data_IF_302690312713
#
_entry.id   IF_302690312713
#
_cell.length_a   1.000
_cell.length_b   1.000
_cell.length_c   1.000
_cell.angle_alpha   90.00
_cell.angle_beta   90.00
_cell.angle_gamma   90.00
#
_symmetry.space_group_name_H-M   'P 1'
#
loop_
_entity.id
_entity.type
_entity.pdbx_description
1 polymer ?
#
# COMPACT_ATOMS: atom_id res chain seq x y z
N UNK A 1 -27.89 -15.39 -28.07
CA UNK A 1 -26.82 -16.18 -28.49
C UNK A 1 -25.98 -15.20 -28.49
N UNK A 2 -24.37 -15.54 -28.48
CA UNK A 2 -22.86 -14.71 -28.51
C UNK A 2 -22.88 -13.82 -29.75
N UNK A 3 -22.34 -12.58 -29.24
CA UNK A 3 -22.47 -11.37 -30.51
C UNK A 3 -20.87 -12.06 -31.58
N UNK A 4 -20.49 -13.30 -31.44
CA UNK A 4 -19.13 -13.50 -32.12
C UNK A 4 -19.39 -14.74 -33.03
N UNK A 5 -21.21 -15.33 -32.42
CA UNK A 5 -21.20 -16.61 -33.38
C UNK A 5 -22.33 -17.16 -34.68
N UNK A 6 -21.33 -15.69 -35.23
CA UNK A 6 -21.61 -15.39 -36.57
C UNK A 6 -21.03 -16.78 -38.00
N UNK A 7 -19.95 -17.65 -37.07
CA UNK A 7 -19.45 -18.88 -37.87
C UNK A 7 -20.13 -19.78 -37.19
N UNK A 8 -20.52 -20.17 -35.94
CA UNK A 8 -20.50 -21.26 -35.47
C UNK A 8 -22.17 -22.36 -35.93
N UNK A 9 -22.31 -22.99 -35.34
CA UNK A 9 -23.78 -23.69 -35.96
C UNK A 9 -24.65 -24.36 -34.81
N UNK A 10 -23.62 -24.50 -33.66
CA UNK A 10 -24.08 -24.71 -32.58
C UNK A 10 -24.09 -24.02 -31.24
N UNK A 11 -25.05 -23.91 -30.48
CA UNK A 11 -25.18 -22.83 -29.20
C UNK A 11 -23.48 -23.24 -28.25
N UNK A 12 -23.33 -22.70 -27.70
CA UNK A 12 -21.90 -22.90 -26.56
C UNK A 12 -22.66 -23.87 -25.68
N UNK A 13 -21.96 -24.24 -24.89
CA UNK A 13 -22.04 -25.56 -24.14
C UNK A 13 -22.34 -24.98 -22.53
N UNK A 14 -23.20 -24.88 -21.89
CA UNK A 14 -23.97 -24.20 -20.76
C UNK A 14 -22.36 -24.00 -19.44
N UNK A 15 -21.73 -25.28 -19.42
CA UNK A 15 -20.59 -25.44 -18.39
C UNK A 15 -19.28 -24.42 -19.03
N UNK A 16 -19.16 -24.51 -20.27
CA UNK A 16 -17.66 -23.95 -21.02
C UNK A 16 -18.00 -22.47 -21.09
N UNK A 17 -19.73 -21.86 -21.50
CA UNK A 17 -20.07 -20.46 -21.03
C UNK A 17 -19.46 -19.91 -19.12
N UNK A 18 -19.84 -20.76 -18.74
CA UNK A 18 -19.80 -20.84 -17.10
C UNK A 18 -18.07 -20.46 -16.93
N UNK A 19 -17.18 -21.57 -17.47
CA UNK A 19 -15.83 -21.30 -17.12
C UNK A 19 -15.22 -20.07 -18.15
N UNK A 20 -15.84 -19.84 -19.32
CA UNK A 20 -15.52 -18.46 -19.97
C UNK A 20 -15.93 -17.00 -18.91
N UNK A 21 -16.67 -16.91 -18.55
CA UNK A 21 -17.76 -15.87 -17.84
C UNK A 21 -16.66 -14.91 -17.32
N UNK A 22 -16.69 -14.11 -17.21
CA UNK A 22 -15.92 -12.54 -16.03
C UNK A 22 -16.65 -12.28 -15.37
N UNK A 23 -18.05 -11.67 -15.95
CA UNK A 23 -19.15 -10.40 -15.15
C UNK A 23 -19.24 -11.11 -13.45
N UNK A 24 -18.84 -12.05 -13.22
CA UNK A 24 -18.87 -12.48 -11.43
C UNK A 24 -17.55 -11.20 -10.89
N UNK A 25 -16.29 -10.82 -11.63
CA UNK A 25 -15.72 -10.02 -10.82
C UNK A 25 -14.91 -8.89 -11.78
N UNK A 26 -15.51 -8.60 -13.24
CA UNK A 26 -15.13 -7.34 -14.35
C UNK A 26 -16.32 -6.56 -14.08
N UNK A 27 -17.90 -6.99 -13.46
CA UNK A 27 -18.84 -6.01 -13.24
C UNK A 27 -18.52 -4.65 -12.14
N UNK A 28 -17.13 -4.92 -11.52
CA UNK A 28 -17.10 -4.04 -11.04
C UNK A 28 -16.64 -2.87 -11.67
N UNK A 29 -15.58 -3.00 -12.99
CA UNK A 29 -15.00 -2.06 -13.88
C UNK A 29 -16.47 -1.48 -15.03
N UNK A 30 -17.88 -1.54 -14.16
CA UNK A 30 -19.09 -0.77 -15.27
C UNK A 30 -19.05 0.57 -16.01
N UNK A 31 -18.30 1.29 -14.89
CA UNK A 31 -18.31 3.04 -15.12
C UNK A 31 -17.23 2.81 -15.78
N UNK A 32 -16.09 2.39 -15.60
CA UNK A 32 -15.01 2.73 -16.69
C UNK A 32 -15.34 2.07 -17.82
N UNK A 33 -15.93 0.64 -17.92
CA UNK A 33 -16.63 0.14 -19.23
C UNK A 33 -17.24 1.75 -20.24
N UNK A 34 -17.91 2.04 -19.03
CA UNK A 34 -19.08 3.21 -19.97
C UNK A 34 -18.27 4.53 -19.95
N UNK A 35 -17.43 4.74 -19.40
CA UNK A 35 -16.72 5.91 -19.58
C UNK A 35 -16.01 5.62 -20.97
N UNK A 36 -14.91 4.61 -21.19
CA UNK A 36 -14.06 4.45 -22.39
C UNK A 36 -15.08 4.23 -23.21
N UNK A 37 -16.65 3.39 -23.73
CA UNK A 37 -17.16 3.94 -24.62
C UNK A 37 -17.81 5.19 -24.70
N UNK A 38 -17.80 5.87 -23.74
CA UNK A 38 -18.75 7.50 -24.50
C UNK A 38 -17.35 8.09 -24.88
N UNK A 39 -16.13 8.23 -24.54
CA UNK A 39 -14.44 8.71 -25.13
C UNK A 39 -14.80 7.75 -26.55
N UNK A 40 -14.87 6.52 -26.78
CA UNK A 40 -15.01 6.01 -28.69
C UNK A 40 -15.93 6.21 -29.04
N UNK A 41 -17.45 6.62 -28.89
CA UNK A 41 -18.43 6.59 -29.09
C UNK A 41 -18.30 8.24 -30.00
N UNK A 42 -17.84 8.95 -28.66
CA UNK A 42 -17.52 10.63 -28.90
C UNK A 42 -16.87 10.63 -30.33
N UNK A 43 -15.21 10.33 -30.40
CA UNK A 43 -14.69 10.33 -31.38
C UNK A 43 -15.09 9.24 -32.29
N UNK A 44 -15.74 8.56 -32.67
CA UNK A 44 -16.07 8.12 -33.84
C UNK A 44 -17.09 9.37 -34.59
N UNK A 45 -18.17 9.74 -33.95
CA UNK A 45 -19.21 10.81 -34.39
C UNK A 45 -17.90 12.09 -34.81
N UNK A 46 -17.52 12.47 -34.41
CA UNK A 46 -16.21 13.35 -34.42
C UNK A 46 -15.37 12.62 -35.77
N UNK A 47 -15.04 11.89 -35.68
CA UNK A 47 -14.23 11.77 -37.00
C UNK A 47 -15.25 11.36 -38.21
N UNK A 48 -15.82 11.39 -38.07
CA UNK A 48 -17.51 11.15 -39.04
C UNK A 48 -17.06 9.53 -39.73
N UNK A 49 -17.17 8.59 -38.20
CA UNK A 49 -17.03 7.35 -38.81
C UNK A 49 -18.80 6.85 -38.86
N UNK A 50 -19.28 7.54 -38.26
CA UNK A 50 -20.72 7.16 -37.61
C UNK A 50 -21.45 8.97 -37.59
N UNK A 51 -22.62 8.47 -37.74
CA UNK A 51 -23.44 10.35 -37.91
C UNK A 51 -23.03 10.88 -36.34
N UNK A 52 -23.34 11.95 -36.43
CA UNK A 52 -23.10 13.19 -34.92
C UNK A 52 -24.48 12.39 -34.05
N UNK A 53 -25.84 12.44 -35.01
CA UNK A 53 -27.09 11.77 -34.11
C UNK A 53 -26.71 10.57 -33.67
N UNK A 54 -25.96 9.86 -34.12
CA UNK A 54 -26.00 8.14 -34.00
C UNK A 54 -25.23 8.44 -32.35
N UNK A 55 -23.94 8.78 -32.69
CA UNK A 55 -23.16 9.27 -31.56
C UNK A 55 -23.88 9.59 -30.25
N UNK A 56 -24.65 10.60 -30.46
CA UNK A 56 -25.12 11.32 -29.58
C UNK A 56 -26.32 10.82 -28.78
N UNK A 57 -27.31 10.05 -29.66
CA UNK A 57 -27.89 8.89 -28.90
C UNK A 57 -27.05 7.46 -28.37
N UNK A 58 -26.49 6.98 -28.69
CA UNK A 58 -24.87 6.08 -28.44
C UNK A 58 -24.74 6.61 -26.86
N UNK A 59 -23.96 7.53 -27.14
CA UNK A 59 -23.45 8.67 -25.61
C UNK A 59 -25.22 9.11 -24.59
N UNK A 60 -26.04 9.26 -25.00
CA UNK A 60 -27.16 9.19 -23.90
C UNK A 60 -27.78 7.94 -23.46
N UNK A 61 -27.53 6.93 -24.20
CA UNK A 61 -27.43 5.62 -23.81
C UNK A 61 -27.10 5.06 -22.71
N UNK A 62 -25.78 5.24 -23.02
CA UNK A 62 -24.69 4.97 -22.09
C UNK A 62 -24.88 5.65 -20.41
N UNK A 63 -25.36 7.20 -20.96
CA UNK A 63 -25.47 7.35 -19.59
C UNK A 63 -26.60 7.18 -18.58
N UNK A 64 -27.50 7.30 -19.51
CA UNK A 64 -28.79 6.45 -18.96
C UNK A 64 -28.52 5.07 -17.85
N UNK A 65 -27.72 3.94 -18.80
CA UNK A 65 -27.58 2.79 -18.52
C UNK A 65 -26.62 3.21 -16.60
N UNK A 66 -25.19 4.18 -17.44
CA UNK A 66 -24.37 4.24 -15.91
C UNK A 66 -26.05 4.90 -15.02
N UNK A 67 -27.00 5.36 -14.76
CA UNK A 67 -27.97 6.28 -13.84
C UNK A 67 -28.45 5.06 -13.45
N UNK A 68 -29.10 4.23 -14.39
CA UNK A 68 -29.83 3.15 -13.88
C UNK A 68 -29.00 1.55 -13.28
N UNK A 69 -27.64 1.57 -13.27
CA UNK A 69 -26.85 0.78 -12.69
C UNK A 69 -26.40 1.12 -11.42
N UNK A 70 -26.38 2.63 -11.25
CA UNK A 70 -25.88 3.50 -10.20
C UNK A 70 -27.24 3.24 -9.48
N UNK A 71 -28.17 3.86 -9.59
CA UNK A 71 -29.67 3.54 -8.51
C UNK A 71 -29.92 2.25 -8.49
N UNK A 72 -29.20 1.28 -8.97
CA UNK A 72 -30.41 -0.23 -8.33
C UNK A 72 -31.42 -0.24 -9.49
N UNK A 73 -31.23 0.66 -10.52
CA UNK A 73 -32.84 0.02 -11.13
C UNK A 73 -32.51 -0.92 -12.29
N UNK A 74 -31.39 -0.91 -12.94
CA UNK A 74 -30.89 -2.17 -13.56
C UNK A 74 -29.63 -3.21 -12.68
N UNK A 75 -29.83 -4.30 -13.12
CA UNK A 75 -29.35 -4.84 -12.40
C UNK A 75 -28.11 -5.93 -13.41
N UNK A 76 -26.54 -6.49 -13.28
CA UNK A 76 -26.17 -7.27 -13.85
C UNK A 76 -26.73 -8.28 -13.92
N UNK A 77 -26.66 -8.87 -15.15
CA UNK A 77 -26.80 -10.27 -15.68
C UNK A 77 -26.40 -11.17 -15.30
N UNK A 78 -26.12 -12.04 -14.31
CA UNK A 78 -25.10 -13.30 -14.21
C UNK A 78 -24.47 -13.99 -15.25
N UNK A 79 -25.59 -14.25 -16.29
CA UNK A 79 -25.68 -15.23 -17.45
C UNK A 79 -24.96 -14.25 -18.52
N UNK A 80 -24.33 -12.94 -18.11
CA UNK A 80 -23.70 -12.59 -19.44
C UNK A 80 -22.31 -13.38 -19.43
N UNK A 81 -21.74 -12.71 -20.33
CA UNK A 81 -20.30 -13.15 -20.83
C UNK A 81 -19.18 -12.43 -19.48
N UNK A 82 -19.22 -10.81 -20.22
CA UNK A 82 -18.51 -9.90 -19.38
C UNK A 82 -19.31 -8.59 -19.33
N UNK A 83 -18.84 -7.38 -18.37
CA UNK A 83 -19.51 -6.31 -18.20
C UNK A 83 -19.60 -5.59 -19.86
N UNK A 84 -18.57 -6.07 -20.84
CA UNK A 84 -18.65 -5.19 -21.94
C UNK A 84 -19.90 -5.76 -23.04
N UNK A 85 -20.22 -6.75 -23.20
CA UNK A 85 -21.62 -7.71 -23.80
C UNK A 85 -22.19 -7.24 -22.95
N UNK A 86 -22.35 -7.20 -21.47
CA UNK A 86 -23.20 -6.90 -20.58
C UNK A 86 -24.33 -4.90 -21.33
N UNK A 87 -23.46 -4.33 -21.36
CA UNK A 87 -23.84 -3.06 -21.61
C UNK A 87 -23.93 -2.44 -22.74
N UNK A 88 -23.36 -3.67 -23.77
CA UNK A 88 -23.61 -3.24 -25.55
C UNK A 88 -25.07 -4.17 -25.96
N UNK A 89 -25.27 -5.03 -25.16
CA UNK A 89 -26.17 -5.86 -24.96
C UNK A 89 -27.59 -4.84 -24.72
N UNK A 90 -27.12 -4.33 -23.32
CA UNK A 90 -28.59 -3.08 -22.84
C UNK A 90 -28.81 -2.15 -23.80
N UNK A 91 -27.27 -1.51 -24.51
CA UNK A 91 -27.60 -0.36 -25.19
C UNK A 91 -28.67 -0.57 -26.44
N UNK A 92 -27.88 -1.80 -27.04
CA UNK A 92 -28.62 -2.09 -28.23
C UNK A 92 -30.22 -2.62 -27.87
N UNK A 93 -30.63 -3.10 -27.09
CA UNK A 93 -32.01 -3.08 -26.40
C UNK A 93 -32.54 -2.01 -26.41
N UNK A 94 -32.31 -0.94 -26.13
CA UNK A 94 -32.79 0.17 -25.99
C UNK A 94 -32.80 1.53 -27.26
N UNK A 95 -31.79 1.21 -27.90
CA UNK A 95 -31.72 1.91 -29.13
C UNK A 95 -31.68 1.22 -30.65
N UNK A 96 -31.46 -0.26 -30.27
CA UNK A 96 -31.56 -0.57 -31.71
C UNK A 96 -30.43 -1.04 -32.53
N UNK A 97 -30.40 -0.91 -33.58
CA UNK A 97 -29.24 -0.36 -34.75
C UNK A 97 -27.96 0.44 -34.36
N UNK A 98 -28.54 1.56 -33.73
CA UNK A 98 -27.82 2.94 -33.47
C UNK A 98 -26.84 1.95 -32.35
N UNK A 99 -27.27 1.46 -31.62
CA UNK A 99 -26.08 0.93 -30.59
C UNK A 99 -25.62 0.01 -30.58
N UNK A 100 -25.87 -0.83 -32.20
CA UNK A 100 -24.62 -1.74 -32.43
C UNK A 100 -23.62 -1.45 -33.36
N UNK A 101 -23.58 0.49 -33.46
CA UNK A 101 -22.16 0.68 -34.11
C UNK A 101 -21.33 1.29 -33.20
N UNK A 102 -21.50 1.47 -31.68
CA UNK A 102 -20.84 1.19 -30.61
C UNK A 102 -19.46 0.88 -31.24
N UNK A 103 -19.49 -0.86 -31.35
CA UNK A 103 -18.05 -1.17 -31.51
C UNK A 103 -17.44 -1.58 -32.81
N UNK A 104 -17.80 -0.09 -33.41
CA UNK A 104 -17.40 0.09 -35.05
C UNK A 104 -15.48 0.30 -34.82
N UNK A 105 -14.70 0.00 -35.03
CA UNK A 105 -13.30 0.35 -35.34
C UNK A 105 -12.10 -0.42 -34.22
N UNK A 106 -13.50 -1.07 -32.83
CA UNK A 106 -13.35 -1.27 -31.93
C UNK A 106 -12.96 -3.57 -31.16
N UNK A 107 -12.23 -3.61 -30.63
CA UNK A 107 -11.98 -4.91 -30.20
C UNK A 107 -12.49 -5.51 -28.56
N UNK A 108 -12.82 -6.11 -28.05
CA UNK A 108 -12.76 -6.85 -27.02
C UNK A 108 -11.37 -6.33 -26.48
N UNK A 109 -10.46 -6.50 -26.88
CA UNK A 109 -9.36 -6.89 -26.77
C UNK A 109 -8.37 -5.21 -26.41
N UNK A 110 -8.77 -4.39 -26.64
CA UNK A 110 -8.36 -3.14 -25.95
C UNK A 110 -9.29 -2.64 -25.70
N UNK A 111 -10.55 -2.48 -25.96
CA UNK A 111 -11.52 -2.41 -24.77
C UNK A 111 -11.07 -2.67 -23.07
N UNK A 112 -10.87 -3.99 -23.25
CA UNK A 112 -10.58 -4.66 -21.64
C UNK A 112 -8.92 -3.85 -21.06
N UNK A 113 -8.51 -4.14 -21.88
CA UNK A 113 -7.22 -3.15 -22.00
C UNK A 113 -7.31 -1.97 -21.04
N UNK A 114 -7.97 -1.12 -21.87
CA UNK A 114 -8.64 0.24 -21.56
C UNK A 114 -9.24 0.21 -20.18
N UNK A 115 -10.10 -0.49 -20.00
CA UNK A 115 -11.08 -0.63 -18.97
C UNK A 115 -10.24 -0.97 -17.78
N UNK A 116 -9.45 -2.09 -17.57
CA UNK A 116 -8.10 -2.16 -16.52
C UNK A 116 -7.89 -1.62 -16.03
N UNK A 117 -6.85 -0.44 -17.31
CA UNK A 117 -6.37 0.86 -16.85
C UNK A 117 -6.74 2.05 -16.25
N UNK A 118 -7.78 2.19 -16.70
CA UNK A 118 -9.30 3.54 -15.93
C UNK A 118 -9.42 2.82 -14.55
N UNK A 119 -9.81 1.73 -13.88
CA UNK A 119 -9.99 1.24 -13.34
C UNK A 119 -9.17 1.11 -12.41
N UNK A 120 -7.66 0.68 -12.36
CA UNK A 120 -6.49 0.67 -11.65
C UNK A 120 -6.02 1.91 -11.65
N UNK A 121 -6.39 2.69 -12.24
CA UNK A 121 -5.60 4.19 -12.21
C UNK A 121 -6.23 4.80 -10.71
N UNK A 122 -7.87 4.91 -11.14
CA UNK A 122 -8.53 5.19 -9.89
C UNK A 122 -8.36 4.42 -8.21
N UNK A 123 -7.89 2.85 -8.67
CA UNK A 123 -7.85 2.64 -7.51
C UNK A 123 -6.24 2.74 -6.79
N UNK A 124 -5.21 3.59 -7.75
CA UNK A 124 -4.23 3.54 -7.47
C UNK A 124 -4.39 5.17 -6.65
N UNK A 125 -4.88 6.21 -7.04
CA UNK A 125 -5.43 6.79 -6.73
C UNK A 125 -6.23 6.86 -4.90
N UNK A 126 -6.98 5.79 -4.94
CA UNK A 126 -7.13 5.82 -3.39
C UNK A 126 -6.60 5.14 -2.47
N UNK A 127 -5.80 4.21 -3.12
CA UNK A 127 -4.40 3.29 -2.15
C UNK A 127 -3.33 4.62 -1.40
N UNK A 128 -3.27 5.36 -2.65
CA UNK A 128 -2.09 6.75 -2.61
C UNK A 128 -2.57 7.66 -1.58
N UNK A 129 -3.96 7.82 -1.36
CA UNK A 129 -4.93 8.66 -0.23
C UNK A 129 -4.71 7.73 0.89
N UNK A 130 -5.05 6.44 0.81
CA UNK A 130 -4.89 5.64 2.65
C UNK A 130 -3.67 5.44 2.57
N UNK A 131 -2.74 5.37 2.17
CA UNK A 131 -1.43 5.43 2.79
C UNK A 131 -0.36 6.65 3.33
N UNK A 132 -1.43 7.96 2.32
CA UNK A 132 -1.04 9.15 2.92
C UNK A 132 -1.66 9.78 4.20
N UNK A 133 -2.91 8.86 4.35
CA UNK A 133 -3.67 8.98 5.80
C UNK A 133 -3.18 8.16 6.85
N UNK A 134 -2.06 6.85 6.62
CA UNK A 134 -1.73 6.21 7.52
C UNK A 134 -0.32 7.12 8.01
N UNK A 135 0.12 7.49 6.69
CA UNK A 135 1.77 7.89 7.47
C UNK A 135 1.25 9.82 8.22
N UNK A 136 0.17 10.68 7.64
CA UNK A 136 -0.26 11.48 8.70
C UNK A 136 -0.54 11.27 10.36
N UNK A 137 -1.47 9.87 10.44
CA UNK A 137 -1.64 9.23 11.86
C UNK A 137 -0.77 9.07 12.40
N UNK A 138 0.50 8.48 11.95
CA UNK A 138 1.95 7.83 12.53
C UNK A 138 2.38 8.94 12.86
N UNK A 139 2.66 10.80 12.03
CA UNK A 139 3.08 11.66 12.04
C UNK A 139 2.49 12.28 13.57
N UNK A 140 1.63 12.27 13.79
CA UNK A 140 0.05 13.15 14.47
C UNK A 140 0.60 12.02 16.13
N UNK A 141 0.98 10.82 15.53
CA UNK A 141 0.81 9.88 17.17
C UNK A 141 2.15 10.52 17.31
N UNK A 142 3.69 10.62 16.71
CA UNK A 142 4.63 10.39 16.82
C UNK A 142 5.24 12.07 17.48
N UNK A 143 4.39 13.37 16.98
CA UNK A 143 4.29 14.47 17.76
C UNK A 143 4.08 14.43 19.21
N UNK A 144 3.78 13.80 19.60
CA UNK A 144 2.88 13.59 21.39
C UNK A 144 3.91 12.36 22.10
N UNK A 145 4.60 12.15 21.36
CA UNK A 145 5.84 11.35 22.03
C UNK A 145 7.35 11.48 21.67
N UNK A 146 7.42 12.83 21.39
CA UNK A 146 9.27 12.96 20.99
C UNK A 146 9.67 12.98 22.40
N UNK A 147 9.61 13.07 23.15
CA UNK A 147 10.66 12.58 24.42
C UNK A 147 9.79 11.01 25.44
N UNK A 148 8.98 10.57 24.71
CA UNK A 148 9.15 9.18 25.25
C UNK A 148 9.64 8.01 25.13
N UNK A 149 10.81 8.16 25.90
CA UNK A 149 11.66 7.23 25.92
C UNK A 149 10.78 5.81 25.89
N UNK A 150 12.32 4.63 24.86
CA UNK A 150 11.94 3.21 24.79
C UNK A 150 12.89 2.97 24.67
N UNK A 151 13.23 1.56 24.57
CA UNK A 151 14.15 0.83 24.20
C UNK A 151 14.71 0.61 22.62
N UNK A 152 15.10 0.75 22.02
CA UNK A 152 15.33 0.47 20.60
C UNK A 152 16.08 -1.07 20.79
N UNK A 153 15.51 -1.49 19.42
CA UNK A 153 16.12 -3.13 19.74
C UNK A 153 17.50 -3.24 18.10
N UNK A 154 18.12 -4.32 18.89
CA UNK A 154 18.28 -5.20 17.70
C UNK A 154 18.63 -6.65 17.87
N UNK A 155 18.08 -7.35 16.74
CA UNK A 155 18.19 -9.42 17.05
C UNK A 155 17.30 -9.32 18.37
N UNK A 156 15.86 -8.36 18.84
CA UNK A 156 15.04 -8.83 20.10
C UNK A 156 15.64 -8.28 21.04
N UNK A 157 17.25 -7.91 20.92
CA UNK A 157 18.13 -7.23 22.36
C UNK A 157 17.81 -6.17 22.64
N UNK A 158 17.77 -5.39 23.94
CA UNK A 158 17.45 -3.90 24.12
C UNK A 158 18.98 -3.71 23.79
N UNK A 159 19.16 -2.38 23.09
CA UNK A 159 20.33 -2.28 22.29
C UNK A 159 20.91 -0.41 22.62
N UNK A 160 19.67 0.15 22.48
CA UNK A 160 20.21 1.58 22.88
C UNK A 160 18.70 2.73 23.05
N UNK A 161 18.59 3.80 23.78
CA UNK A 161 17.49 4.49 24.22
C UNK A 161 17.49 5.04 22.86
N UNK A 162 15.89 5.12 22.62
CA UNK A 162 15.35 5.68 21.65
C UNK A 162 13.74 6.73 21.88
N UNK A 163 12.95 7.39 21.38
CA UNK A 163 12.00 8.05 21.46
C UNK A 163 10.87 7.12 20.24
N UNK A 164 9.60 7.12 21.21
CA UNK A 164 8.52 6.19 20.28
C UNK A 164 8.40 7.04 19.06
N UNK A 165 8.42 8.38 18.92
CA UNK A 165 8.36 9.20 17.98
C UNK A 165 9.37 8.75 16.92
N UNK A 166 10.78 9.13 17.24
CA UNK A 166 11.68 8.60 16.60
C UNK A 166 11.33 6.95 15.54
N UNK A 167 10.86 6.39 16.46
CA UNK A 167 10.53 5.06 16.06
C UNK A 167 9.20 5.00 14.90
N UNK A 168 8.34 5.60 14.89
CA UNK A 168 7.27 5.90 14.70
C UNK A 168 7.63 6.53 12.92
N UNK A 169 8.49 7.29 13.27
CA UNK A 169 9.09 8.28 11.77
C UNK A 169 9.79 7.43 10.99
N UNK A 170 10.20 6.25 11.62
CA UNK A 170 11.05 5.02 10.07
C UNK A 170 9.75 4.83 9.80
N UNK A 171 8.68 4.48 9.93
CA UNK A 171 7.59 3.97 9.44
C UNK A 171 7.16 4.77 8.15
N UNK A 172 7.34 6.26 8.72
CA UNK A 172 6.59 7.28 8.00
C UNK A 172 7.39 7.55 6.81
N UNK A 173 9.02 7.20 7.28
CA UNK A 173 10.10 7.19 5.52
C UNK A 173 10.01 6.01 4.70
N UNK A 174 9.07 4.64 4.90
CA UNK A 174 8.57 3.37 4.13
C UNK A 174 7.69 3.90 3.70
N UNK A 175 7.04 4.58 4.09
CA UNK A 175 5.28 4.81 3.39
C UNK A 175 5.62 6.35 2.36
N UNK A 176 6.48 7.29 2.68
CA UNK A 176 7.08 8.33 1.88
C UNK A 176 7.27 7.58 0.30
N UNK A 177 8.04 6.53 0.47
CA UNK A 177 9.08 5.50 -0.39
C UNK A 177 7.85 5.17 -1.20
N UNK A 178 6.38 4.18 -0.74
CA UNK A 178 5.54 3.78 -0.74
C UNK A 178 4.68 5.08 -2.16
N UNK A 179 4.36 6.22 -1.11
CA UNK A 179 3.65 7.11 -2.16
C UNK A 179 4.41 7.10 -3.38
N UNK A 180 5.71 7.28 -3.63
CA UNK A 180 6.74 7.40 -5.00
C UNK A 180 6.61 6.29 -5.37
N UNK A 181 6.66 4.83 -5.37
CA UNK A 181 5.90 4.24 -6.06
C UNK A 181 4.69 4.11 -6.64
N UNK A 182 4.08 4.22 -5.87
CA UNK A 182 2.24 4.86 -5.99
C UNK A 182 2.45 5.45 -7.45
N UNK A 183 3.11 6.71 -7.40
CA UNK A 183 2.89 7.90 -8.46
C UNK A 183 3.74 7.23 -9.57
N UNK A 184 5.05 6.49 -9.49
CA UNK A 184 5.59 5.96 -11.02
C UNK A 184 4.58 5.00 -11.32
N UNK A 185 4.35 4.44 -10.79
CA UNK A 185 2.90 3.44 -11.53
C UNK A 185 2.01 4.27 -12.29
N UNK A 186 1.66 4.89 -11.36
CA UNK A 186 0.36 5.61 -12.37
C UNK A 186 0.72 6.70 -13.14
N UNK A 187 1.87 6.73 -13.34
CA UNK A 187 2.96 7.54 -14.17
C UNK A 187 2.84 7.17 -15.99
N UNK A 188 3.68 5.49 -15.06
CA UNK A 188 3.83 4.99 -16.35
C UNK A 188 2.93 4.01 -17.04
N UNK A 189 1.98 4.27 -16.09
CA UNK A 189 0.68 2.97 -17.00
C UNK A 189 -0.28 4.15 -17.75
N UNK A 190 -0.04 5.75 -17.74
CA UNK A 190 -0.80 6.19 -18.30
C UNK A 190 -1.27 6.56 -19.55
N UNK A 191 -0.87 5.36 -20.21
CA UNK A 191 -0.98 5.71 -21.70
C UNK A 191 -2.34 4.74 -22.49
N UNK A 192 -3.07 5.34 -23.48
CA UNK A 192 -4.48 4.98 -23.66
C UNK A 192 -4.05 3.36 -25.18
N UNK A 193 -4.78 2.47 -24.30
CA UNK A 193 -4.55 1.71 -25.29
C UNK A 193 -5.79 1.49 -26.28
N UNK A 194 -7.09 2.46 -26.43
CA UNK A 194 -8.01 2.16 -26.92
C UNK A 194 -7.28 2.60 -28.82
N UNK A 195 -8.26 1.81 -29.36
CA UNK A 195 -7.39 2.26 -31.12
C UNK A 195 -6.57 1.14 -31.30
N UNK A 196 -6.33 0.18 -30.48
CA UNK A 196 -5.34 -0.52 -31.08
C UNK A 196 -6.10 -2.07 -31.58
N UNK A 197 -7.34 -1.80 -31.34
CA UNK A 197 -8.04 -3.09 -32.10
C UNK A 197 -7.63 -4.48 -31.35
N UNK A 198 -7.75 -5.63 -32.18
CA UNK A 198 -7.66 -7.22 -32.26
C UNK A 198 -5.95 -7.08 -31.46
N UNK A 199 -4.93 -6.24 -32.49
CA UNK A 199 -3.67 -6.05 -32.59
C UNK A 199 -2.97 -5.46 -33.37
N UNK A 200 -3.93 -5.12 -34.50
CA UNK A 200 -3.18 -3.97 -35.74
C UNK A 200 -3.99 -2.54 -35.70
N UNK A 201 -4.47 -2.60 -34.79
CA UNK A 201 -5.06 -1.05 -35.12
C UNK A 201 -6.73 -1.40 -36.13
N UNK A 202 -6.46 -0.19 -36.92
CA UNK A 202 -7.68 -0.66 -37.46
C UNK A 202 -8.06 0.21 -39.00
N UNK A 203 -8.70 -0.12 -39.69
CA UNK A 203 -8.77 0.79 -41.30
C UNK A 203 -9.41 1.85 -41.17
N UNK A 204 -10.15 2.18 -40.16
CA UNK A 204 -10.98 3.37 -39.92
C UNK A 204 -9.83 4.71 -39.56
N UNK A 205 -10.37 5.82 -40.16
CA UNK A 205 -9.65 6.93 -39.89
C UNK A 205 -9.80 7.62 -38.33
N UNK A 206 -9.66 6.54 -37.45
CA UNK A 206 -9.88 7.53 -35.69
C UNK A 206 -8.76 8.07 -35.34
N UNK A 207 -9.05 9.03 -34.53
CA UNK A 207 -8.31 9.95 -33.97
C UNK A 207 -8.11 9.26 -32.10
N UNK A 208 -6.76 8.95 -32.02
CA UNK A 208 -6.84 8.33 -30.73
C UNK A 208 -5.94 9.16 -29.72
N UNK A 209 -5.46 10.36 -30.14
CA UNK A 209 -5.20 11.61 -29.46
C UNK A 209 -6.37 11.90 -29.26
N UNK A 210 -7.54 11.82 -29.54
CA UNK A 210 -8.96 12.48 -28.73
C UNK A 210 -8.93 11.39 -27.67
N UNK A 211 -9.08 10.36 -28.17
CA UNK A 211 -9.61 9.38 -26.70
C UNK A 211 -8.88 9.47 -26.20
N UNK A 212 -7.24 9.92 -25.88
CA UNK A 212 -6.53 9.75 -25.46
C UNK A 212 -6.84 10.82 -24.44
N UNK A 213 -7.00 11.87 -24.77
CA UNK A 213 -7.56 12.98 -23.89
C UNK A 213 -8.55 13.25 -22.87
N UNK A 214 -9.69 12.78 -24.27
CA UNK A 214 -11.08 12.73 -23.28
C UNK A 214 -10.94 11.54 -22.01
N UNK A 215 -10.17 11.00 -21.97
CA UNK A 215 -9.67 10.01 -20.67
C UNK A 215 -8.61 10.38 -19.98
N UNK A 216 -8.37 10.73 -19.80
CA UNK A 216 -7.20 12.31 -19.33
C UNK A 216 -5.96 10.74 -19.36
N UNK A 217 -5.25 10.53 -20.31
CA UNK A 217 -4.01 10.04 -20.76
C UNK A 217 -3.64 10.98 -20.92
N UNK A 218 -2.19 10.92 -20.96
CA UNK A 218 -1.10 11.34 -21.57
C UNK A 218 -0.98 11.08 -23.17
N UNK A 219 -0.85 10.37 -23.46
CA UNK A 219 -1.04 9.88 -24.89
C UNK A 219 -1.53 8.29 -25.34
N UNK A 220 -1.56 8.22 -26.69
CA UNK A 220 -1.75 7.19 -27.02
C UNK A 220 -0.58 5.92 -26.79
N UNK A 221 -1.21 4.52 -26.77
CA UNK A 221 0.25 3.55 -26.66
C UNK A 221 0.52 3.30 -27.87
N UNK A 222 1.84 3.55 -28.31
CA UNK A 222 2.73 3.67 -29.82
C UNK A 222 2.67 2.34 -30.22
N UNK A 223 2.06 1.22 -29.92
CA UNK A 223 2.09 -0.06 -30.52
C UNK A 223 1.46 -0.72 -30.27
N UNK A 224 0.30 -0.64 -30.93
CA UNK A 224 -1.20 -1.78 -30.82
C UNK A 224 -0.87 -3.43 -30.81
N UNK A 225 0.20 -3.72 -30.95
CA UNK A 225 0.64 -5.38 -30.29
C UNK A 225 0.77 -5.16 -28.77
N UNK A 226 1.56 -4.30 -28.25
CA UNK A 226 1.91 -4.04 -26.99
C UNK A 226 0.66 -3.38 -25.88
N UNK A 227 -0.58 -2.54 -26.77
CA UNK A 227 -2.02 -1.94 -26.43
C UNK A 227 -2.64 -2.64 -25.80
N UNK A 228 -2.39 -4.04 -26.55
CA UNK A 228 -3.65 -5.30 -26.17
C UNK A 228 -3.23 -5.99 -25.23
N UNK A 229 -1.58 -6.22 -25.08
CA UNK A 229 -0.52 -7.13 -24.40
C UNK A 229 -0.59 -6.84 -23.10
N UNK A 230 -0.28 -5.51 -22.81
CA UNK A 230 0.89 -5.03 -21.92
C UNK A 230 -0.07 -5.28 -20.62
N UNK A 231 0.51 -5.63 -19.73
CA UNK A 231 -0.18 -6.27 -18.19
C UNK A 231 0.89 -5.65 -16.92
N UNK A 232 2.11 -4.90 -17.76
CA UNK A 232 2.89 -4.62 -16.46
C UNK A 232 2.97 -3.69 -15.62
N UNK A 233 1.87 -3.16 -15.82
CA UNK A 233 1.10 -2.12 -14.50
C UNK A 233 0.32 -2.71 -13.89
N UNK A 234 -0.07 -4.19 -13.78
CA UNK A 234 -0.74 -4.77 -12.96
C UNK A 234 -0.02 -5.38 -11.90
N UNK A 235 1.37 -6.17 -12.55
CA UNK A 235 2.46 -6.43 -11.75
C UNK A 235 3.18 -5.35 -11.03
N UNK A 236 3.63 -4.48 -11.62
CA UNK A 236 4.14 -3.13 -10.68
C UNK A 236 3.45 -2.76 -9.75
N UNK A 237 1.86 -2.31 -10.11
CA UNK A 237 0.97 -2.32 -9.16
C UNK A 237 0.99 -3.27 -7.52
N UNK A 238 0.88 -5.16 -8.49
CA UNK A 238 0.69 -5.99 -7.47
C UNK A 238 2.14 -5.89 -6.37
N UNK A 239 3.55 -5.72 -7.30
CA UNK A 239 4.93 -5.51 -5.94
C UNK A 239 4.70 -4.23 -5.66
N UNK A 240 4.01 -3.11 -5.63
CA UNK A 240 4.14 -1.57 -4.77
C UNK A 240 3.87 -2.15 -3.80
N UNK A 241 2.15 -2.92 -3.90
CA UNK A 241 1.00 -3.01 -2.88
C UNK A 241 1.64 -4.58 -2.08
N UNK A 242 2.68 -5.36 -2.87
CA UNK A 242 3.37 -6.01 -1.73
C UNK A 242 4.22 -5.72 -1.00
N UNK A 243 4.59 -4.76 -1.24
CA UNK A 243 6.11 -3.62 -0.53
C UNK A 243 5.18 -3.00 0.70
N UNK A 244 3.72 -2.41 -0.05
CA UNK A 244 3.33 -1.63 1.29
C UNK A 244 3.02 -2.81 1.96
N UNK A 245 2.55 -4.05 1.98
CA UNK A 245 2.00 -5.06 2.92
C UNK A 245 3.42 -5.38 3.67
N UNK A 246 4.13 -5.29 3.18
CA UNK A 246 5.65 -5.68 4.00
C UNK A 246 5.55 -5.18 4.97
N UNK A 247 5.78 -3.38 4.25
CA UNK A 247 6.01 -2.83 5.46
C UNK A 247 4.88 -2.35 6.87
N UNK A 248 3.72 -2.87 6.08
CA UNK A 248 2.13 -3.09 7.21
C UNK A 248 2.51 -4.51 7.91
N UNK A 249 3.07 -5.46 7.78
CA UNK A 249 3.35 -6.55 8.29
C UNK A 249 4.31 -6.29 9.23
N UNK A 250 5.78 -5.42 9.40
CA UNK A 250 6.43 -5.43 9.79
C UNK A 250 6.09 -4.57 11.04
N UNK A 251 5.08 -3.38 10.73
CA UNK A 251 4.46 -2.40 12.10
C UNK A 251 3.60 -3.43 12.59
N UNK A 252 3.03 -3.82 11.91
CA UNK A 252 2.07 -4.98 12.51
C UNK A 252 2.61 -6.02 13.64
N UNK A 253 3.75 -6.39 13.59
CA UNK A 253 4.76 -7.23 14.20
C UNK A 253 4.86 -6.23 15.33
N UNK A 254 5.78 -5.59 15.38
CA UNK A 254 6.08 -4.67 16.39
C UNK A 254 4.80 -4.69 17.33
N UNK A 255 3.62 -3.97 16.57
CA UNK A 255 2.63 -4.15 17.59
C UNK A 255 1.99 -4.93 18.41
N UNK A 256 2.04 -6.38 17.25
CA UNK A 256 1.75 -7.49 18.16
C UNK A 256 2.95 -7.19 19.86
N UNK A 257 3.86 -7.52 19.51
CA UNK A 257 4.89 -7.74 20.50
C UNK A 257 4.92 -6.36 21.67
N UNK A 258 4.95 -5.00 20.94
CA UNK A 258 3.88 -3.61 22.32
C UNK A 258 2.79 -4.18 23.61
N UNK A 259 1.85 -4.42 22.21
CA UNK A 259 0.92 -5.20 23.37
C UNK A 259 0.97 -6.20 23.94
N UNK A 260 1.98 -7.32 24.11
CA UNK A 260 2.49 -8.58 24.90
C UNK A 260 2.17 -8.26 26.32
N UNK A 261 1.80 -9.41 27.21
CA UNK A 261 2.02 -9.43 28.20
C UNK A 261 3.72 -8.99 28.61
N UNK A 262 4.05 -9.32 28.27
CA UNK A 262 5.96 -9.19 28.21
C UNK A 262 6.36 -7.50 28.33
N UNK A 263 5.80 -6.96 27.42
CA UNK A 263 6.08 -5.90 26.84
C UNK A 263 5.38 -5.02 27.48
N UNK A 264 3.87 -5.02 27.04
CA UNK A 264 3.08 -3.79 27.73
C UNK A 264 3.21 -2.42 27.27
N UNK A 265 3.91 -1.88 26.10
CA UNK A 265 4.40 -0.99 25.69
C UNK A 265 3.30 -0.24 25.50
N UNK A 266 2.23 -0.75 24.67
CA UNK A 266 0.92 -0.16 24.46
C UNK A 266 -0.53 -1.30 24.95
N UNK A 267 -1.60 -0.45 24.41
CA UNK A 267 -2.87 -0.94 24.37
C UNK A 267 -3.43 -0.69 23.47
N UNK A 268 -4.36 -1.75 22.97
CA UNK A 268 -5.48 -1.28 21.80
C UNK A 268 -6.64 -0.71 22.87
N UNK A 269 -7.53 -0.26 21.73
CA UNK A 269 -8.95 0.14 22.42
C UNK A 269 -9.86 -1.35 22.01
N UNK A 270 -10.75 -1.55 22.71
CA UNK A 270 -11.71 -2.47 22.98
C UNK A 270 -12.16 -2.64 21.28
N UNK A 271 -12.47 -1.86 20.34
CA UNK A 271 -13.10 -1.76 19.41
C UNK A 271 -11.68 -2.53 18.23
N UNK A 272 -10.87 -2.51 18.69
CA UNK A 272 -9.98 -2.68 17.48
C UNK A 272 -8.90 -4.58 18.27
N UNK A 273 -9.56 -4.82 18.90
CA UNK A 273 -9.29 -6.31 20.08
C UNK A 273 -10.15 -7.02 19.99
N UNK A 274 -9.76 -8.37 19.88
CA UNK A 274 -11.03 -9.26 20.36
C UNK A 274 -10.52 -10.05 21.84
N UNK A 275 -11.33 -11.01 22.51
CA UNK A 275 -11.24 -11.29 23.50
C UNK A 275 -11.29 -13.20 23.07
N UNK A 276 -10.91 -13.87 24.12
CA UNK A 276 -11.14 -15.33 23.93
C UNK A 276 -12.35 -15.73 24.72
N UNK A 277 -13.46 -16.63 24.43
CA UNK A 277 -14.25 -17.28 24.76
C UNK A 277 -14.48 -17.81 25.38
N UNK A 278 -12.97 -18.49 26.78
CA UNK A 278 -12.96 -19.41 27.70
C UNK A 278 -11.61 -18.73 28.25
N UNK A 279 -11.26 -17.91 27.86
CA UNK A 279 -9.85 -17.05 28.69
C UNK A 279 -10.37 -15.07 29.06
N UNK A 280 -10.64 -15.58 30.05
CA UNK A 280 -11.55 -13.38 29.86
C UNK A 280 -10.68 -12.54 30.08
N UNK A 281 -9.05 -12.90 30.62
CA UNK A 281 -8.20 -12.27 30.49
C UNK A 281 -7.54 -11.74 29.22
N UNK A 282 -7.57 -12.33 28.45
CA UNK A 282 -7.18 -11.75 27.11
C UNK A 282 -7.84 -11.04 26.35
N UNK A 283 -6.75 -10.00 25.48
CA UNK A 283 -7.04 -9.18 24.65
C UNK A 283 -6.26 -9.15 23.63
N UNK A 284 -6.77 -9.77 22.39
CA UNK A 284 -6.24 -10.20 21.19
C UNK A 284 -5.77 -9.44 20.58
N UNK A 285 -4.73 -9.45 19.84
CA UNK A 285 -4.38 -8.13 18.78
C UNK A 285 -4.68 -8.37 17.33
N UNK A 286 -5.83 -9.30 17.17
CA UNK A 286 -6.15 -10.22 15.66
C UNK A 286 -6.22 -9.05 14.32
N UNK A 287 -6.46 -7.75 14.68
CA UNK A 287 -6.15 -6.78 13.39
C UNK A 287 -4.71 -6.87 12.98
N UNK A 288 -3.41 -7.08 13.81
CA UNK A 288 -2.51 -6.56 13.34
C UNK A 288 -2.22 -8.60 12.80
N UNK A 289 -2.72 -9.24 12.98
CA UNK A 289 -2.26 -10.58 12.97
C UNK A 289 -2.81 -11.05 11.28
N UNK A 290 -3.99 -10.04 11.55
CA UNK A 290 -4.72 -10.48 10.26
C UNK A 290 -3.69 -9.99 9.07
N UNK A 291 -3.27 -8.66 9.12
CA UNK A 291 -2.60 -7.71 8.27
C UNK A 291 -1.47 -8.67 7.69
N UNK A 292 -0.88 -9.51 8.84
CA UNK A 292 0.27 -9.89 8.86
C UNK A 292 0.25 -11.18 7.76
N UNK A 293 -1.12 -12.09 8.38
CA UNK A 293 -1.42 -13.26 7.34
C UNK A 293 -2.07 -12.93 5.77
N UNK A 294 -2.51 -11.74 6.15
CA UNK A 294 -2.86 -10.85 4.46
C UNK A 294 -2.02 -10.41 3.64
N UNK A 295 -0.91 -10.45 4.28
CA UNK A 295 0.47 -10.26 3.37
C UNK A 295 1.06 -11.13 2.55
N UNK A 296 0.86 -12.22 3.30
CA UNK A 296 1.14 -13.93 2.32
C UNK A 296 0.33 -13.49 0.81
N UNK A 297 -1.20 -13.15 1.30
CA UNK A 297 -2.39 -13.62 -0.25
C UNK A 297 -2.21 -12.16 -1.00
N UNK A 298 -1.61 -11.14 -0.75
CA UNK A 298 -0.81 -9.94 -2.40
C UNK A 298 0.29 -10.78 -2.30
N UNK A 299 0.98 -11.22 -2.00
CA UNK A 299 2.20 -11.78 -2.27
C UNK A 299 2.12 -12.98 -3.33
N UNK A 300 1.00 -13.77 -3.17
CA UNK A 300 0.55 -14.89 -3.87
C UNK A 300 -0.09 -14.13 -5.38
N UNK A 301 -0.90 -13.30 -5.35
CA UNK A 301 -1.25 -12.51 -6.07
C UNK A 301 -0.50 -11.83 -7.24
N UNK A 302 0.51 -11.13 -7.03
CA UNK A 302 1.99 -11.19 -7.67
C UNK A 302 2.55 -11.90 -8.31
N UNK A 303 2.63 -12.86 -7.52
CA UNK A 303 3.45 -14.05 -8.34
C UNK A 303 2.37 -14.95 -9.19
N UNK A 304 0.86 -14.80 -9.34
CA UNK A 304 0.18 -15.17 -10.21
C UNK A 304 0.31 -14.45 -11.26
N UNK A 305 0.76 -12.78 -10.77
CA UNK A 305 0.04 -12.09 -12.07
C UNK A 305 1.98 -12.29 -13.10
N UNK A 306 2.78 -12.53 -12.39
CA UNK A 306 4.27 -12.90 -12.86
C UNK A 306 3.93 -14.30 -13.81
N UNK A 307 3.58 -15.17 -13.11
CA UNK A 307 3.72 -16.44 -13.89
C UNK A 307 2.67 -16.46 -14.94
N UNK A 308 1.30 -16.04 -15.21
CA UNK A 308 0.24 -15.60 -16.08
C UNK A 308 1.09 -15.47 -16.90
N UNK A 309 1.74 -13.90 -17.37
CA UNK A 309 2.48 -13.25 -17.97
C UNK A 309 3.45 -14.12 -18.70
N UNK A 310 4.69 -15.07 -17.80
CA UNK A 310 5.68 -14.97 -18.52
C UNK A 310 5.38 -16.42 -19.65
N UNK A 311 6.26 -16.30 -20.80
CA UNK A 311 5.77 -17.03 -22.19
C UNK A 311 5.05 -17.19 -22.74
N UNK A 312 3.67 -15.87 -22.41
CA UNK A 312 2.38 -15.63 -23.52
C UNK A 312 3.20 -14.98 -24.68
N UNK A 313 2.43 -15.75 -25.82
CA UNK A 313 3.07 -14.91 -26.95
C UNK A 313 2.38 -13.67 -26.94
N UNK A 314 2.61 -12.65 -27.78
CA UNK A 314 2.03 -11.39 -28.44
C UNK A 314 0.74 -11.88 -29.07
N UNK A 315 -0.32 -11.03 -29.02
CA UNK A 315 -1.17 -9.62 -28.28
C UNK A 315 -1.77 -10.24 -27.18
N UNK A 316 -2.82 -10.91 -27.03
CA UNK A 316 -3.96 -11.41 -26.42
C UNK A 316 -4.21 -12.81 -26.20
N UNK A 317 -3.63 -13.43 -25.41
CA UNK A 317 -4.66 -14.73 -24.88
C UNK A 317 -5.48 -15.01 -23.97
N UNK A 318 -6.28 -15.64 -23.70
CA UNK A 318 -7.47 -16.04 -22.63
C UNK A 318 -6.99 -16.08 -21.16
N UNK A 319 -5.37 -16.84 -20.83
CA UNK A 319 -4.52 -16.75 -20.04
C UNK A 319 -4.73 -14.99 -18.84
N UNK A 320 -5.14 -13.73 -19.89
CA UNK A 320 -5.12 -12.74 -19.07
C UNK A 320 -6.30 -12.21 -18.58
N UNK A 321 -7.52 -13.15 -18.47
CA UNK A 321 -7.95 -12.77 -18.24
C UNK A 321 -8.31 -12.95 -16.45
N UNK A 322 -7.27 -13.54 -15.86
CA UNK A 322 -6.52 -14.11 -14.58
C UNK A 322 -5.95 -13.21 -13.93
N UNK A 323 -5.69 -11.93 -14.91
CA UNK A 323 -4.87 -10.98 -14.58
C UNK A 323 -6.15 -9.91 -13.66
N UNK A 324 -7.29 -10.05 -13.73
CA UNK A 324 -8.17 -9.48 -13.13
C UNK A 324 -8.85 -9.85 -11.57
N UNK A 325 -9.00 -11.06 -11.11
CA UNK A 325 -9.02 -11.54 -9.58
C UNK A 325 -7.69 -11.86 -9.36
N UNK A 326 -6.62 -11.66 -9.35
CA UNK A 326 -5.63 -11.38 -8.91
C UNK A 326 -5.32 -10.19 -8.22
N UNK A 327 -5.24 -8.84 -9.30
CA UNK A 327 -5.21 -7.38 -9.21
C UNK A 327 -6.13 -7.29 -8.26
N UNK A 328 -7.46 -7.22 -8.35
CA UNK A 328 -8.79 -6.82 -7.46
C UNK A 328 -8.71 -7.22 -6.33
N UNK A 329 -8.07 -8.74 -5.83
CA UNK A 329 -7.74 -8.98 -4.67
C UNK A 329 -6.79 -8.50 -3.94
N UNK A 330 -5.57 -8.33 -4.61
CA UNK A 330 -4.62 -7.69 -3.94
C UNK A 330 -4.85 -6.13 -3.73
N UNK A 331 -5.30 -5.16 -4.25
CA UNK A 331 -6.08 -3.95 -4.17
C UNK A 331 -7.12 -3.89 -2.57
N UNK A 332 -7.99 -4.74 -3.14
CA UNK A 332 -9.31 -5.20 -1.55
C UNK A 332 -8.52 -4.96 -0.56
N UNK A 333 -7.55 -6.19 -0.68
CA UNK A 333 -6.89 -6.54 0.64
C UNK A 333 -6.04 -5.66 1.13
N UNK A 334 -5.20 -4.07 0.43
CA UNK A 334 -4.76 -3.49 1.02
C UNK A 334 -5.50 -2.18 1.05
N UNK A 335 -6.61 -1.86 0.76
CA UNK A 335 -7.39 -0.99 1.51
C UNK A 335 -7.84 -1.37 2.50
N UNK A 336 -8.97 -2.30 2.73
CA UNK A 336 -9.01 -2.94 4.16
C UNK A 336 -7.78 -3.09 5.00
N UNK A 337 -6.95 -3.19 5.38
CA UNK A 337 -5.81 -3.25 6.06
C UNK A 337 -5.87 -2.29 6.45
N UNK A 338 -5.37 -0.89 4.92
CA UNK A 338 -5.42 0.50 5.69
C UNK A 338 -6.64 0.71 6.10
N UNK A 339 -7.47 0.86 5.98
CA UNK A 339 -8.67 1.35 6.77
C UNK A 339 -9.03 1.06 7.87
N UNK A 340 -8.23 -0.55 8.14
CA UNK A 340 -8.61 -0.56 9.35
C UNK A 340 -7.73 -0.39 10.20
N UNK A 341 -6.06 -0.40 10.14
CA UNK A 341 -4.74 -0.01 10.92
C UNK A 341 -4.96 1.65 11.01
N UNK A 342 -5.45 2.29 10.60
CA UNK A 342 -5.33 4.09 10.72
C UNK A 342 -6.46 4.46 12.19
N UNK A 343 -7.20 3.51 11.99
CA UNK A 343 -8.04 4.10 13.37
C UNK A 343 -7.79 3.17 14.66
N UNK A 344 -6.98 2.04 14.47
CA UNK A 344 -6.07 1.42 15.06
C UNK A 344 -5.19 1.89 16.06
N UNK A 345 -4.62 2.64 15.30
CA UNK A 345 -3.27 3.81 15.63
C UNK A 345 -3.75 4.82 16.45
N UNK A 346 -4.71 5.58 15.93
CA UNK A 346 -5.32 6.51 16.22
C UNK A 346 -6.04 6.43 17.73
N UNK A 347 -6.32 5.18 17.83
CA UNK A 347 -7.10 4.91 19.52
C UNK A 347 -6.34 4.30 20.39
N UNK A 348 -5.13 3.63 19.53
CA UNK A 348 -4.13 3.34 20.50
C UNK A 348 -3.51 4.09 22.26
N UNK A 349 -3.75 3.48 23.16
CA UNK A 349 -2.88 3.83 24.36
C UNK A 349 -1.69 3.32 24.53
N UNK A 350 -0.57 4.78 24.79
CA UNK A 350 0.69 4.38 25.08
C UNK A 350 1.01 4.31 26.56
N UNK A 351 1.67 3.05 27.07
CA UNK A 351 2.62 2.94 28.61
C UNK A 351 3.66 3.54 28.14
N UNK A 352 3.78 5.21 28.32
CA UNK A 352 4.89 5.85 28.68
C UNK A 352 6.37 5.15 29.38
N UNK A 353 5.40 4.91 31.16
CA UNK A 353 6.33 4.58 32.14
C UNK A 353 6.69 3.03 31.66
N UNK A 354 5.65 2.25 31.09
CA UNK A 354 6.65 0.67 30.86
C UNK A 354 7.88 0.99 29.93
N UNK A 355 7.28 1.73 28.86
CA UNK A 355 8.45 1.98 28.11
C UNK A 355 9.94 2.41 28.58
N UNK A 356 9.40 3.70 29.62
CA UNK A 356 10.76 3.93 30.18
C UNK A 356 11.77 3.17 30.82
N UNK A 357 10.47 2.24 31.91
CA UNK A 357 10.96 1.31 32.74
C UNK A 357 12.08 -0.10 31.76
N UNK A 358 11.43 -0.46 30.70
CA UNK A 358 11.75 -1.20 30.60
C UNK A 358 13.64 -0.52 29.42
N UNK A 359 13.54 0.61 28.75
CA UNK A 359 14.54 1.02 28.85
C UNK A 359 15.84 1.07 29.83
N UNK A 360 15.39 1.60 31.13
CA UNK A 360 16.09 1.34 32.53
C UNK A 360 16.79 -0.05 32.91
N UNK A 361 16.34 -1.38 32.27
CA UNK A 361 16.81 -2.23 32.35
C UNK A 361 17.54 -2.76 31.12
N UNK A 362 19.02 -3.95 31.17
CA UNK A 362 19.68 -4.07 30.01
C UNK A 362 21.00 -3.42 29.73
N UNK A 363 21.16 -2.48 30.35
CA UNK A 363 22.42 -1.57 30.03
C UNK A 363 22.46 -0.99 28.95
N UNK A 364 21.56 -0.53 28.27
CA UNK A 364 21.27 0.34 27.14
C UNK A 364 22.00 1.65 26.65
N UNK A 365 22.62 2.54 28.02
CA UNK A 365 23.30 3.11 28.19
C UNK A 365 24.77 3.05 27.96
N UNK A 366 25.20 1.33 28.35
CA UNK A 366 26.89 0.93 28.46
C UNK A 366 27.56 2.02 27.12
N UNK A 367 26.99 2.16 25.89
CA UNK A 367 27.58 2.92 25.00
C UNK A 367 28.37 3.98 25.13
N UNK A 368 26.79 4.74 25.94
CA UNK A 368 27.07 6.42 26.57
C UNK A 368 28.35 6.17 27.55
N UNK A 369 28.33 5.02 28.49
CA UNK A 369 29.37 4.53 29.29
C UNK A 369 30.56 4.95 28.96
N UNK A 370 30.94 3.87 27.90
CA UNK A 370 32.07 4.13 26.78
C UNK A 370 32.18 6.19 26.07
N UNK A 371 31.44 6.20 25.51
CA UNK A 371 31.52 7.52 25.06
C UNK A 371 32.42 8.41 26.11
N UNK A 372 31.40 8.80 27.60
CA UNK A 372 32.09 9.39 28.40
C UNK A 372 33.24 9.03 29.06
N UNK A 373 34.14 7.87 28.70
CA UNK A 373 35.49 7.84 28.96
C UNK A 373 36.38 8.44 27.25
N UNK A 374 35.85 8.25 26.44
CA UNK A 374 36.36 8.68 24.96
C UNK A 374 36.15 9.99 24.99
N UNK A 375 35.18 10.70 25.59
CA UNK A 375 35.42 12.38 25.44
C UNK A 375 36.31 12.73 26.66
N UNK A 376 36.79 11.85 27.34
CA UNK A 376 37.44 12.46 28.43
C UNK A 376 39.26 12.01 27.94
N UNK A 377 38.73 11.31 26.87
CA UNK A 377 40.77 10.95 25.70
C UNK A 377 41.02 9.79 26.23
N UNK A 378 39.98 9.19 26.54
CA UNK A 378 40.35 7.73 26.67
C UNK A 378 40.23 7.02 25.12
N UNK A 379 40.90 6.00 24.50
CA UNK A 379 41.18 5.56 23.16
C UNK A 379 39.48 4.57 23.34
N UNK A 380 39.00 4.26 21.98
CA UNK A 380 37.45 3.99 22.47
C UNK A 380 37.32 2.03 22.51
N UNK A 381 38.48 1.20 22.40
CA UNK A 381 38.73 0.14 22.47
C UNK A 381 39.00 -0.26 23.72
N UNK A 382 39.51 0.44 25.05
CA UNK A 382 39.82 0.85 25.93
C UNK A 382 38.74 1.08 27.01
N UNK A 383 38.06 2.20 26.51
CA UNK A 383 36.77 2.39 26.78
C UNK A 383 35.43 1.42 26.97
N UNK A 384 35.23 0.73 25.48
CA UNK A 384 34.86 -0.24 25.53
C UNK A 384 34.87 -1.74 26.34
N UNK A 385 35.91 -1.92 26.80
CA UNK A 385 36.39 -2.73 27.50
C UNK A 385 36.15 -2.31 29.52
N UNK A 386 36.40 -1.42 29.76
CA UNK A 386 36.02 -0.74 31.02
C UNK A 386 34.28 -0.98 31.27
N UNK A 387 33.88 0.00 30.01
CA UNK A 387 32.53 -0.39 30.12
C UNK A 387 31.98 -1.94 30.16
N UNK A 388 32.36 -2.91 29.33
CA UNK A 388 32.06 -3.76 29.49
C UNK A 388 31.94 -4.64 30.97
N UNK A 389 33.64 -4.33 31.48
CA UNK A 389 33.87 -4.87 32.62
C UNK A 389 32.97 -4.44 33.75
N UNK A 390 32.52 -2.94 33.66
CA UNK A 390 31.56 -2.55 34.87
C UNK A 390 30.29 -3.13 34.49
N UNK A 391 29.88 -3.87 33.30
CA UNK A 391 28.34 -4.15 33.11
C UNK A 391 28.64 -5.51 33.61
N UNK A 392 29.21 -6.39 33.56
CA UNK A 392 29.77 -8.04 34.07
C UNK A 392 29.40 -7.94 35.11
N UNK A 393 30.14 -6.67 36.11
CA UNK A 393 30.71 -6.20 37.56
C UNK A 393 28.79 -6.07 38.59
N UNK A 394 28.38 -5.15 37.45
CA UNK A 394 26.13 -4.69 37.63
C UNK A 394 25.87 -6.02 37.91
N UNK A 395 25.95 -6.80 36.68
CA UNK A 395 24.81 -8.04 36.74
C UNK A 395 25.53 -9.28 37.82
N UNK A 396 26.54 -9.19 38.19
CA UNK A 396 27.12 -10.13 39.32
C UNK A 396 26.69 -9.61 40.86
N UNK A 397 25.88 -8.35 40.79
CA UNK A 397 25.43 -7.72 41.76
C UNK A 397 24.00 -7.16 41.78
N UNK A 398 23.78 -7.51 40.80
CA UNK A 398 22.19 -6.77 41.09
C UNK A 398 22.24 -5.35 40.74
N UNK A 399 23.11 -4.97 40.44
CA UNK A 399 22.81 -3.57 40.01
C UNK A 399 22.82 -2.88 38.98
N UNK A 400 22.30 -1.41 38.53
CA UNK A 400 22.45 -0.62 37.42
C UNK A 400 23.92 -0.23 36.80
N UNK A 401 24.22 0.29 35.74
CA UNK A 401 25.13 1.84 35.69
C UNK A 401 24.42 2.85 36.83
N UNK A 402 23.50 3.30 36.60
CA UNK A 402 22.81 4.44 37.33
C UNK A 402 23.08 4.22 38.87
N UNK A 403 23.29 2.78 39.43
CA UNK A 403 23.53 2.98 41.09
C UNK A 403 24.49 2.34 41.58
N UNK A 404 25.50 1.78 40.90
CA UNK A 404 26.56 1.28 40.99
C UNK A 404 27.44 2.56 41.76
N UNK A 405 28.22 2.65 42.96
CA UNK A 405 28.84 3.66 43.64
C UNK A 405 29.81 4.18 42.84
N UNK A 406 30.24 5.29 42.78
CA UNK A 406 31.79 6.36 41.92
C UNK A 406 32.94 5.42 42.55
N UNK A 407 32.79 5.13 43.33
CA UNK A 407 34.13 4.23 44.34
C UNK A 407 34.42 2.91 43.24
N UNK A 408 33.07 2.85 42.55
CA UNK A 408 33.81 1.01 41.75
C UNK A 408 33.90 1.38 40.25
N UNK A 409 33.25 2.54 40.01
CA UNK A 409 33.72 3.14 38.54
C UNK A 409 35.40 3.68 38.98
N UNK A 410 35.59 4.30 39.95
CA UNK A 410 37.27 4.65 40.04
C UNK A 410 37.95 3.81 40.15
N UNK A 411 38.03 3.27 40.36
CA UNK A 411 38.58 1.54 40.79
C UNK A 411 39.01 0.97 39.14
N UNK A 412 38.17 1.76 37.78
CA UNK A 412 38.57 1.08 36.56
C UNK A 412 39.72 1.81 35.91
N UNK A 413 39.41 3.51 36.26
CA UNK A 413 40.03 4.46 35.75
C UNK A 413 39.57 5.72 36.91
N UNK A 414 40.56 6.94 37.57
CA UNK A 414 40.64 8.14 38.01
C UNK A 414 39.51 8.98 36.68
N UNK A 415 39.31 9.06 35.49
CA UNK A 415 39.12 9.55 34.70
C UNK A 415 37.22 9.33 34.98
N UNK A 416 36.62 8.75 35.94
CA UNK A 416 35.52 8.86 36.29
C UNK A 416 34.92 9.78 37.65
N UNK A 417 34.68 10.65 37.58
CA UNK A 417 33.84 11.55 38.13
C UNK A 417 31.94 11.30 38.55
N UNK A 418 31.40 12.28 39.11
CA UNK A 418 29.86 12.48 39.60
C UNK A 418 29.42 12.34 38.28
N UNK A 419 29.31 13.20 37.42
CA UNK A 419 29.16 13.76 36.00
C UNK A 419 29.05 12.17 35.36
N UNK A 420 29.51 11.38 35.93
CA UNK A 420 29.19 10.03 34.89
C UNK A 420 27.75 9.63 35.05
N UNK A 421 26.93 9.64 35.66
CA UNK A 421 25.78 9.47 36.34
C UNK A 421 24.63 10.77 35.57
N UNK A 422 25.32 11.89 35.32
CA UNK A 422 24.45 12.64 34.11
C UNK A 422 24.65 11.87 33.17
N UNK A 423 25.75 11.78 32.16
CA UNK A 423 25.94 11.11 31.13
C UNK A 423 25.35 10.16 30.83
N UNK A 424 25.41 9.21 31.61
CA UNK A 424 24.80 7.86 31.75
C UNK A 424 22.95 7.66 31.37
N UNK A 425 22.48 8.73 32.42
CA UNK A 425 20.64 8.37 31.83
C UNK A 425 20.30 8.82 31.09
N UNK A 426 18.90 7.98 30.97
CA UNK A 426 18.65 7.81 29.92
C UNK A 426 17.76 8.86 28.81
N UNK A 427 17.58 9.81 29.26
CA UNK A 427 17.48 11.23 28.79
C UNK A 427 18.20 12.33 28.09
N UNK A 428 19.96 11.88 28.86
CA UNK A 428 20.92 12.49 28.58
C UNK A 428 21.19 11.45 27.24
N UNK A 429 21.28 10.55 27.49
CA UNK A 429 21.60 9.54 25.96
C UNK A 429 21.00 9.82 25.17
N UNK A 430 19.60 10.05 25.30
CA UNK A 430 19.21 10.31 23.51
C UNK A 430 19.33 11.87 23.62
N UNK A 431 19.18 12.87 24.45
CA UNK A 431 19.24 13.81 23.63
C UNK A 431 20.46 14.59 23.39
N UNK A 432 21.62 13.33 23.89
CA UNK A 432 23.06 13.46 23.10
C UNK A 432 23.33 13.15 21.66
N UNK A 433 21.81 12.18 21.16
CA UNK A 433 22.14 11.68 19.63
C UNK A 433 21.33 13.05 18.90
N UNK A 434 22.15 14.08 18.78
CA UNK A 434 22.03 15.27 17.72
C UNK A 434 22.48 14.96 16.18
N UNK A 435 22.63 14.00 15.70
CA UNK A 435 23.20 13.84 14.58
C UNK A 435 21.97 13.77 13.51
N UNK A 436 22.28 13.80 12.68
CA UNK A 436 21.19 14.12 11.61
C UNK A 436 20.26 12.83 11.66
N UNK A 437 19.16 12.66 11.30
CA UNK A 437 18.11 11.00 11.68
C UNK A 437 18.24 10.67 12.96
N UNK A 438 18.89 11.17 14.04
CA UNK A 438 18.64 10.40 15.45
C UNK A 438 17.50 11.09 16.08
N UNK A 439 17.33 9.96 17.28
CA UNK A 439 16.33 10.23 18.07
C UNK A 439 16.32 11.82 19.26
N UNK A 440 17.19 12.46 19.12
CA UNK A 440 17.30 13.25 20.32
C UNK A 440 16.00 14.64 19.49
N UNK A 441 15.23 15.27 20.95
CA UNK A 441 14.07 15.62 20.61
C UNK A 441 14.14 16.79 19.45
N UNK A 442 15.92 17.45 19.23
CA UNK A 442 16.08 18.65 18.23
C UNK A 442 16.06 18.13 16.66
N UNK A 443 16.55 16.68 16.53
CA UNK A 443 16.91 15.83 15.44
C UNK A 443 15.56 15.23 15.05
N UNK A 444 14.85 14.92 15.88
CA UNK A 444 13.25 14.29 15.62
C UNK A 444 12.08 15.55 15.06
N UNK A 445 12.52 16.60 16.13
CA UNK A 445 11.29 18.08 15.23
C UNK A 445 12.26 18.60 13.71
N UNK A 446 13.20 18.24 13.33
CA UNK A 446 13.63 18.19 12.15
C UNK A 446 12.80 17.17 11.04
N UNK A 447 13.18 16.15 11.62
CA UNK A 447 12.33 14.78 10.63
C UNK A 447 10.90 14.93 10.91
N UNK A 448 10.24 15.44 11.81
CA UNK A 448 8.74 16.26 11.69
C UNK A 448 8.60 17.34 10.89
N UNK A 449 9.33 17.85 10.55
CA UNK A 449 9.47 19.30 9.65
C UNK A 449 9.54 19.06 8.46
N UNK A 450 10.02 17.93 7.90
CA UNK A 450 10.60 17.51 6.67
C UNK A 450 9.52 16.35 6.12
N UNK A 451 9.47 15.67 6.98
CA UNK A 451 8.08 14.48 6.67
C UNK A 451 6.78 15.17 6.67
N UNK A 452 6.35 16.36 7.53
CA UNK A 452 5.13 16.95 7.21
C UNK A 452 5.16 18.09 5.58
N UNK A 453 6.23 18.33 5.20
CA UNK A 453 6.63 18.83 4.41
C UNK A 453 6.44 18.01 2.72
N UNK A 454 6.73 16.88 3.37
CA UNK A 454 6.62 15.88 2.07
C UNK A 454 5.09 15.48 2.17
N UNK A 455 4.33 15.77 3.07
CA UNK A 455 3.13 14.85 3.00
C UNK A 455 2.10 16.27 3.00
N UNK A 456 2.63 17.26 2.99
CA UNK A 456 1.51 18.84 2.63
C UNK A 456 1.09 19.10 3.54
N UNK A 457 1.73 19.06 4.92
CA UNK A 457 0.98 19.65 6.58
C UNK A 457 1.09 20.96 6.38
N UNK A 458 -0.04 21.44 7.61
CA UNK A 458 0.70 22.72 7.94
C UNK A 458 1.87 22.56 9.43
#
# INVERSE_FOLDING_TARGET
>A
MALWAGRFSKEIDAGVNAFNSSIAFDARMYRHDIQGSIAHATMLGDCGIISKEDSSLIIQGLKEILADLDSGKLEFDPNAEDIHMFVEAELTKRYGDVGKRLHTSRSRNDQVALDLRLYLRDEIAEVRSLVHRFAVALVRTAEQHTETVMPGYTHLQRAQPVTFAHHLLAYVQMLLRDLGRLDDTAKRMNECPLGSGALAGTTYHIDREETASLLGFDAPMANSLDGVSDRDYCIELADTLSIIMMHLSRFSEEVILWCSWEFKFIELDDAFATGSSIMPQQKNPDITELIRGKTARVYGDLQTLLTMMKGLPLAYNKDMQEDKEAIFDAVDNVKLCLETVIPMLETMRVNKENMRAAAARGFINATDCADYLVKKGMPFRDAYKISGTLVAECISRGLTLETLPLEEYQKMTPLFTEDVYDAISLETCVRGRVSQGGPSPKAVAEQLKLVKAKLELA
#
